data_IF_958208692332
#
_entry.id   IF_958208692332
#
_cell.length_a   1.000
_cell.length_b   1.000
_cell.length_c   1.000
_cell.angle_alpha   90.00
_cell.angle_beta   90.00
_cell.angle_gamma   90.00
#
_symmetry.space_group_name_H-M   'P 1'
#
loop_
_entity.id
_entity.type
_entity.pdbx_description
1 polymer ?
#
# COMPACT_ATOMS: atom_id res chain seq x y z
N UNK A 1 25.73 5.06 11.16
CA UNK A 1 24.65 5.14 11.64
C UNK A 1 23.82 3.60 10.75
N UNK A 2 23.29 2.86 11.30
CA UNK A 2 22.77 1.61 10.68
C UNK A 2 21.37 1.33 10.95
N UNK A 3 20.46 1.47 10.11
CA UNK A 3 19.23 1.88 10.22
C UNK A 3 18.58 0.66 10.52
N UNK A 4 17.46 1.01 12.35
CA UNK A 4 16.54 0.05 12.79
C UNK A 4 15.97 -1.14 11.86
N UNK A 5 15.45 -2.29 12.06
CA UNK A 5 14.74 -3.38 11.84
C UNK A 5 13.11 -2.52 11.25
N UNK A 6 13.08 -1.63 12.04
CA UNK A 6 11.43 -0.63 11.88
C UNK A 6 11.99 0.07 10.84
N UNK A 7 12.70 1.28 10.99
CA UNK A 7 13.00 1.79 9.66
C UNK A 7 13.27 1.24 8.38
N UNK A 8 13.84 0.04 8.35
CA UNK A 8 13.69 -0.61 7.01
C UNK A 8 12.67 -0.82 6.58
N UNK A 9 11.48 -1.18 7.72
CA UNK A 9 10.16 -1.81 7.31
C UNK A 9 9.36 -0.67 6.81
N UNK A 10 9.85 0.69 7.56
CA UNK A 10 8.92 1.65 7.39
C UNK A 10 9.19 2.27 5.59
N UNK A 11 10.83 2.28 5.45
CA UNK A 11 11.51 2.63 4.17
C UNK A 11 10.70 1.66 2.95
N UNK A 12 10.47 0.19 3.04
CA UNK A 12 10.30 -0.30 2.28
C UNK A 12 8.70 -0.60 2.21
N UNK A 13 7.56 0.23 3.30
CA UNK A 13 6.46 0.73 3.00
C UNK A 13 5.97 1.59 2.04
N UNK A 14 7.52 2.81 2.41
CA UNK A 14 7.04 3.91 1.69
C UNK A 14 7.50 3.75 0.18
N UNK A 15 8.59 2.85 0.26
CA UNK A 15 9.04 2.64 -1.25
C UNK A 15 8.04 1.46 -2.09
N UNK A 16 7.52 0.79 -1.45
CA UNK A 16 5.58 0.02 -2.00
C UNK A 16 4.90 1.30 -2.65
N UNK A 17 4.66 2.26 -1.90
CA UNK A 17 3.59 3.13 -1.80
C UNK A 17 4.07 4.39 -3.13
N UNK A 18 5.14 4.17 -3.96
CA UNK A 18 5.50 5.13 -4.80
C UNK A 18 5.77 4.06 -6.42
N UNK A 19 5.71 3.01 -6.24
CA UNK A 19 5.65 2.05 -7.61
C UNK A 19 4.09 1.94 -7.90
N UNK A 20 3.34 3.07 -7.94
CA UNK A 20 1.98 3.29 -8.63
C UNK A 20 2.08 3.42 -10.22
N UNK A 21 1.60 1.62 -10.94
CA UNK A 21 1.41 1.37 -12.37
C UNK A 21 0.07 2.11 -12.40
N UNK A 22 0.30 2.77 -13.47
CA UNK A 22 -1.47 3.29 -14.22
C UNK A 22 -2.49 2.28 -14.70
N UNK A 23 -3.75 2.87 -14.41
CA UNK A 23 -4.87 1.96 -14.84
C UNK A 23 -4.68 0.93 -16.03
N UNK A 24 -4.39 1.37 -17.04
CA UNK A 24 -4.81 0.96 -18.46
C UNK A 24 -3.15 -0.48 -18.21
N UNK A 25 -2.05 0.39 -17.43
CA UNK A 25 -1.05 -1.31 -17.27
C UNK A 25 -1.54 -2.09 -16.38
N UNK A 26 -1.62 -1.63 -14.87
CA UNK A 26 -2.60 -2.69 -14.22
C UNK A 26 -3.39 -3.99 -15.16
N UNK A 27 -4.69 -3.01 -15.93
CA UNK A 27 -5.55 -3.73 -16.12
C UNK A 27 -5.04 -4.85 -17.25
N UNK A 28 -3.79 -4.92 -18.07
CA UNK A 28 -2.89 -5.52 -18.81
C UNK A 28 -1.81 -6.19 -18.40
N UNK A 29 -1.41 -5.74 -16.86
CA UNK A 29 -0.81 -6.79 -16.28
C UNK A 29 0.51 -6.48 -16.73
N UNK A 30 0.87 -5.52 -17.61
CA UNK A 30 2.78 -5.36 -18.27
C UNK A 30 3.02 -3.83 -17.16
N UNK A 31 4.63 -3.91 -17.29
CA UNK A 31 5.55 -2.87 -16.91
C UNK A 31 5.01 -1.68 -17.08
N UNK A 32 4.69 -0.31 -16.31
CA UNK A 32 4.62 0.77 -16.34
C UNK A 32 6.07 0.76 -16.09
N UNK A 33 6.10 1.61 -17.47
CA UNK A 33 7.05 2.74 -17.55
C UNK A 33 6.83 4.29 -17.47
N UNK A 34 6.82 4.51 -16.31
CA UNK A 34 6.66 5.98 -15.52
C UNK A 34 8.22 6.24 -15.08
N UNK A 35 8.72 7.96 -15.64
CA UNK A 35 9.94 7.75 -14.94
C UNK A 35 10.25 8.58 -13.74
N UNK A 36 8.70 9.55 -13.36
CA UNK A 36 8.98 10.25 -12.18
C UNK A 36 8.06 9.36 -11.31
N UNK A 37 8.94 10.30 -10.10
CA UNK A 37 8.11 9.69 -8.80
C UNK A 37 7.60 11.12 -7.38
N UNK A 38 6.55 11.47 -7.28
CA UNK A 38 5.47 10.91 -8.19
C UNK A 38 5.01 11.29 -9.33
N UNK A 39 3.97 10.46 -10.41
CA UNK A 39 3.79 10.61 -11.81
C UNK A 39 3.16 11.30 -11.79
N UNK A 40 3.43 12.72 -12.61
CA UNK A 40 3.39 13.72 -12.77
C UNK A 40 2.80 13.75 -14.85
N UNK A 41 3.46 12.89 -15.32
CA UNK A 41 3.33 12.87 -16.74
C UNK A 41 3.01 11.32 -16.93
N UNK A 42 2.05 11.45 -18.39
CA UNK A 42 1.76 10.15 -18.81
C UNK A 42 3.16 9.19 -18.82
N UNK A 43 2.53 7.53 -18.54
CA UNK A 43 3.77 6.21 -18.89
C UNK A 43 3.98 6.49 -20.30
N UNK A 44 5.20 6.15 -20.52
CA UNK A 44 5.10 6.09 -22.49
C UNK A 44 4.63 5.28 -23.56
N UNK A 45 4.35 4.06 -22.49
CA UNK A 45 2.99 3.04 -23.04
C UNK A 45 1.77 4.09 -23.47
N UNK A 46 1.56 4.68 -22.71
CA UNK A 46 0.04 5.45 -22.94
C UNK A 46 0.65 6.50 -24.20
N UNK A 47 1.83 7.32 -23.92
CA UNK A 47 1.86 7.92 -25.00
C UNK A 47 2.22 7.14 -26.29
N UNK A 48 2.74 6.66 -26.30
CA UNK A 48 3.03 5.85 -27.81
C UNK A 48 1.44 5.02 -27.93
N UNK A 49 0.30 5.19 -27.38
CA UNK A 49 -1.21 4.75 -28.16
C UNK A 49 -1.92 5.60 -27.93
N UNK A 50 -1.50 6.42 -27.08
CA UNK A 50 -2.54 7.91 -27.36
C UNK A 50 -3.49 7.54 -26.43
N UNK A 51 -3.21 7.04 -24.99
CA UNK A 51 -4.27 6.45 -24.36
C UNK A 51 -4.17 8.09 -22.97
N UNK A 52 -5.34 7.91 -22.24
CA UNK A 52 -5.42 8.75 -21.13
C UNK A 52 -4.72 8.14 -20.16
N UNK A 53 -3.84 8.45 -19.58
CA UNK A 53 -3.19 7.84 -18.11
C UNK A 53 -3.32 8.19 -17.16
N UNK A 54 -4.47 7.01 -16.27
CA UNK A 54 -4.70 7.49 -14.99
C UNK A 54 -3.62 6.70 -14.41
N UNK A 55 -3.22 7.41 -12.86
CA UNK A 55 -3.01 6.96 -12.28
C UNK A 55 -3.66 6.87 -10.50
N UNK A 56 -4.10 5.86 -10.33
CA UNK A 56 -4.92 5.50 -8.99
C UNK A 56 -4.32 6.12 -7.91
N UNK A 57 -4.96 7.03 -7.59
CA UNK A 57 -4.90 7.66 -5.93
C UNK A 57 -4.93 6.63 -4.98
N UNK A 58 -3.05 6.53 -3.96
CA UNK A 58 -3.29 5.12 -3.21
C UNK A 58 -3.44 6.20 -2.01
N UNK A 59 -4.05 6.97 -1.76
CA UNK A 59 -4.47 7.56 -0.41
C UNK A 59 -5.68 7.11 0.49
N UNK A 60 -5.22 5.61 0.66
CA UNK A 60 -5.94 5.11 1.85
C UNK A 60 -4.71 5.50 3.28
N UNK A 61 -5.86 6.32 3.92
CA UNK A 61 -5.04 7.04 5.12
C UNK A 61 -4.66 5.37 5.84
N UNK A 62 -3.46 5.85 6.65
CA UNK A 62 -2.92 4.37 7.38
C UNK A 62 -4.49 4.48 8.43
N UNK A 63 -5.03 3.99 8.06
CA UNK A 63 -6.03 2.75 9.44
C UNK A 63 -5.36 2.72 10.60
N UNK A 64 -5.71 3.59 11.65
CA UNK A 64 -5.17 3.85 12.66
C UNK A 64 -5.38 1.99 13.19
N UNK A 65 -4.10 1.64 13.34
CA UNK A 65 -3.90 0.18 14.20
C UNK A 65 -4.38 0.48 15.94
N UNK A 66 -5.80 0.56 15.83
CA UNK A 66 -5.97 0.37 17.64
C UNK A 66 -5.77 -1.15 17.71
N UNK A 67 -4.92 -1.21 18.84
CA UNK A 67 -4.30 -2.56 19.29
C UNK A 67 -4.98 -2.90 20.85
N UNK A 68 -6.21 -3.34 20.53
CA UNK A 68 -6.91 -3.90 21.91
C UNK A 68 -7.69 -4.99 21.76
N UNK A 69 -6.77 -6.00 21.98
CA UNK A 69 -6.78 -7.44 22.60
C UNK A 69 -6.30 -7.92 23.85
N UNK A 70 -6.87 -7.03 24.83
CA UNK A 70 -6.31 -7.19 26.44
C UNK A 70 -8.08 -6.97 27.18
N UNK A 71 -8.38 -7.99 27.74
CA UNK A 71 -7.58 -9.26 28.94
C UNK A 71 -8.77 -10.24 29.59
N UNK A 72 -8.44 -11.47 29.51
CA UNK A 72 -9.32 -12.02 30.56
C UNK A 72 -10.04 -12.50 30.56
N UNK A 73 -10.66 -13.61 30.67
CA UNK A 73 -10.84 -14.76 31.13
C UNK A 73 -11.13 -13.93 32.76
N UNK A 74 -12.58 -13.98 33.20
CA UNK A 74 -13.27 -14.75 34.52
C UNK A 74 -15.02 -14.35 34.28
N UNK A 75 -15.59 -15.62 34.94
CA UNK A 75 -16.32 -15.29 35.76
C UNK A 75 -17.46 -16.61 34.83
N UNK A 76 -17.22 -18.04 35.55
CA UNK A 76 -18.32 -18.92 35.85
C UNK A 76 -17.75 -20.44 36.26
N UNK A 77 -18.37 -20.70 37.75
CA UNK A 77 -17.97 -21.95 38.00
C UNK A 77 -18.96 -22.98 37.90
N UNK A 78 -18.78 -24.29 37.88
CA UNK A 78 -19.79 -24.97 37.36
C UNK A 78 -21.01 -25.31 38.22
N UNK A 79 -22.07 -25.20 37.33
CA UNK A 79 -23.37 -25.94 38.30
C UNK A 79 -23.02 -26.86 39.11
N UNK A 80 -23.07 -27.04 40.52
CA UNK A 80 -23.43 -28.24 41.39
C UNK A 80 -24.75 -28.50 41.35
N UNK A 81 -25.46 -30.01 41.05
CA UNK A 81 -26.42 -30.67 41.64
C UNK A 81 -26.05 -31.90 41.16
#
# INVERSE_FOLDING_TARGET
>A
YSPTPQEQLQERIAKRRNETACINCRKRKTKCMVKEQPPVNPCQRCIRLELTCIYPDTAEPLSEAEPEAHLVYQHASPPGV
#
